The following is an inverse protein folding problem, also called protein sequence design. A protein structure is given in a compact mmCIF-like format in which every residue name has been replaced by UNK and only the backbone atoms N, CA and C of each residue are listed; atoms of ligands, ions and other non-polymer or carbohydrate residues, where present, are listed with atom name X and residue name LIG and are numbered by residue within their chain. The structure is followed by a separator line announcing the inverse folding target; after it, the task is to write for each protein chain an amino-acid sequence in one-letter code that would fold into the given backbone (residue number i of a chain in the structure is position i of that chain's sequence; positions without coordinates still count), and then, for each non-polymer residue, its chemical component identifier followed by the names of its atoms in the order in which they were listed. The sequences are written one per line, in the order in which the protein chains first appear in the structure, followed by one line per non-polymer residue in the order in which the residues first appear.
data_IF_957828917826
#
_entry.id   IF_957828917826
#
_cell.length_a   1.000
_cell.length_b   1.000
_cell.length_c   1.000
_cell.angle_alpha   90.00
_cell.angle_beta   90.00
_cell.angle_gamma   90.00
#
_symmetry.space_group_name_H-M   'P 1'
#
loop_
_entity.id
_entity.type
_entity.pdbx_description
1 polymer ?
#
# COMPACT_ATOMS: atom_id res chain seq x y z
N UNK A 1 -13.22 9.26 12.84
CA UNK A 1 -12.72 8.42 11.63
C UNK A 1 -10.93 7.97 11.80
N UNK A 2 -10.22 7.00 12.45
CA UNK A 2 -9.02 6.83 13.01
C UNK A 2 -8.59 5.95 12.37
N UNK A 3 -7.11 5.85 11.47
CA UNK A 3 -6.13 4.74 10.76
C UNK A 3 -4.90 4.46 11.64
N UNK A 4 -4.17 3.70 11.67
CA UNK A 4 -3.06 3.21 12.65
C UNK A 4 -2.27 2.85 11.20
N UNK A 5 -0.95 3.48 11.42
CA UNK A 5 0.28 3.05 10.43
C UNK A 5 1.36 2.46 11.12
N UNK A 6 1.60 1.24 10.67
CA UNK A 6 2.57 0.51 11.36
C UNK A 6 3.83 0.63 10.61
N UNK A 7 4.76 1.23 10.59
CA UNK A 7 5.98 0.26 10.29
C UNK A 7 7.14 -0.43 10.72
N UNK A 8 7.66 -1.19 9.72
CA UNK A 8 8.39 -2.31 10.19
C UNK A 8 9.73 -2.70 9.30
N UNK A 9 11.01 -3.45 9.13
CA UNK A 9 12.06 -3.42 8.29
C UNK A 9 12.13 -4.83 8.48
N UNK A 10 12.07 -5.45 6.94
CA UNK A 10 11.91 -6.49 6.38
C UNK A 10 13.56 -7.62 7.18
N UNK A 11 14.48 -7.10 7.43
CA UNK A 11 15.86 -7.74 7.84
C UNK A 11 15.08 -8.18 9.85
N UNK A 12 13.27 -7.80 10.30
CA UNK A 12 13.14 -8.61 11.09
C UNK A 12 12.74 -10.01 10.68
N UNK A 13 12.43 -10.40 9.53
CA UNK A 13 12.04 -11.33 9.02
C UNK A 13 12.73 -12.61 10.16
N UNK A 14 11.90 -13.61 10.25
CA UNK A 14 12.85 -15.08 11.36
C UNK A 14 11.34 -15.86 11.29
N UNK A 15 11.86 -17.21 11.16
CA UNK A 15 11.04 -18.35 10.81
C UNK A 15 10.01 -18.32 12.21
N UNK A 16 9.48 -17.84 13.28
CA UNK A 16 8.31 -17.49 13.79
C UNK A 16 7.51 -16.47 13.52
N UNK A 17 7.84 -15.78 12.01
CA UNK A 17 6.79 -14.87 11.09
C UNK A 17 6.27 -15.85 9.97
N UNK A 18 6.92 -16.72 9.64
CA UNK A 18 6.84 -17.56 8.76
C UNK A 18 5.49 -18.56 8.94
N UNK A 19 5.49 -19.24 10.71
CA UNK A 19 4.81 -19.83 11.22
C UNK A 19 3.54 -19.39 11.10
N UNK A 20 3.05 -18.05 11.10
CA UNK A 20 1.62 -17.38 11.26
C UNK A 20 0.99 -17.26 9.94
N UNK A 21 1.87 -17.57 8.61
CA UNK A 21 1.20 -17.43 7.36
C UNK A 21 0.49 -18.66 7.41
N UNK A 22 -0.67 -18.68 6.16
CA UNK A 22 -1.30 -19.58 6.09
C UNK A 22 -0.73 -20.58 5.06
N UNK A 23 -1.19 -21.61 4.41
CA UNK A 23 -0.84 -22.43 3.36
C UNK A 23 -0.03 -21.51 1.94
N UNK A 24 -1.01 -21.19 1.29
CA UNK A 24 -1.09 -20.16 0.02
C UNK A 24 -0.14 -18.84 -0.11
N UNK A 25 -0.30 -18.10 1.60
CA UNK A 25 0.83 -17.66 1.77
C UNK A 25 2.37 -18.25 1.98
N UNK A 26 2.73 -18.82 2.43
CA UNK A 26 3.68 -19.91 2.53
C UNK A 26 4.05 -20.40 1.10
N UNK A 27 3.29 -20.99 0.21
CA UNK A 27 3.61 -21.24 -1.19
C UNK A 27 3.80 -19.80 -1.74
N UNK A 28 2.97 -18.80 -1.65
CA UNK A 28 3.72 -17.71 -2.35
C UNK A 28 4.83 -17.11 -2.05
N UNK A 29 5.47 -17.12 -0.80
CA UNK A 29 6.84 -16.91 -0.05
C UNK A 29 7.68 -17.56 -1.16
N UNK A 30 7.69 -18.83 -0.70
CA UNK A 30 8.76 -20.18 -1.68
C UNK A 30 8.99 -19.76 -2.81
N UNK A 31 7.90 -19.00 -3.72
CA UNK A 31 8.02 -18.66 -5.22
C UNK A 31 8.97 -17.68 -5.22
N UNK A 32 9.23 -16.42 -4.49
CA UNK A 32 10.39 -15.50 -4.91
C UNK A 32 11.46 -16.37 -4.40
N UNK A 33 12.34 -15.48 -5.76
CA UNK A 33 13.28 -15.47 -6.37
C UNK A 33 14.64 -15.13 -5.14
N UNK A 34 14.20 -13.59 -4.79
CA UNK A 34 15.04 -12.58 -4.08
C UNK A 34 15.21 -12.75 -2.49
N UNK A 35 15.66 -13.21 -1.56
CA UNK A 35 15.46 -13.29 -0.30
C UNK A 35 15.10 -11.88 0.24
N UNK A 36 15.38 -11.00 -0.31
CA UNK A 36 14.84 -9.51 0.26
C UNK A 36 13.54 -9.57 -0.14
N UNK A 37 12.82 -10.11 -0.97
CA UNK A 37 11.70 -10.42 -1.31
C UNK A 37 10.53 -11.01 -0.61
N UNK A 38 11.67 -12.44 -0.49
CA UNK A 38 10.57 -13.25 0.80
C UNK A 38 10.45 -12.23 2.29
N UNK A 39 11.67 -11.89 2.89
CA UNK A 39 11.71 -10.90 3.71
C UNK A 39 10.67 -10.19 4.06
N UNK A 40 10.32 -9.08 2.60
CA UNK A 40 9.14 -8.50 2.41
C UNK A 40 7.92 -8.89 2.79
N UNK A 41 7.73 -9.89 2.23
CA UNK A 41 6.43 -10.44 1.67
C UNK A 41 6.16 -11.05 3.40
N UNK A 42 6.95 -11.62 4.16
CA UNK A 42 6.89 -12.35 5.41
C UNK A 42 6.10 -11.30 6.46
N UNK A 43 7.04 -10.24 6.15
CA UNK A 43 7.10 -9.56 7.33
C UNK A 43 5.70 -8.83 7.34
N UNK A 44 5.62 -7.99 6.35
CA UNK A 44 4.26 -7.83 5.44
C UNK A 44 3.04 -8.33 5.92
N UNK A 45 2.97 -9.48 5.57
CA UNK A 45 1.40 -10.65 6.01
C UNK A 45 1.62 -10.73 7.82
N UNK A 46 2.52 -11.30 8.21
CA UNK A 46 2.90 -11.43 9.69
C UNK A 46 2.39 -9.87 10.31
N UNK A 47 3.21 -9.29 10.05
CA UNK A 47 2.28 -7.86 10.74
C UNK A 47 0.61 -7.71 10.40
N UNK A 48 0.50 -7.56 9.40
CA UNK A 48 -1.05 -7.93 9.35
C UNK A 48 -2.05 -8.55 10.11
N UNK A 49 -1.50 -9.65 9.97
CA UNK A 49 -2.39 -11.16 10.84
C UNK A 49 -2.54 -10.47 12.70
N UNK A 50 -0.84 -10.38 12.72
CA UNK A 50 -0.59 -10.12 14.00
C UNK A 50 -1.57 -8.42 14.65
N UNK A 51 -1.48 -7.52 13.37
CA UNK A 51 -1.94 -5.92 14.16
C UNK A 51 -3.40 -6.51 14.28
N UNK A 52 -4.54 -7.31 12.85
CA UNK A 52 -5.83 -7.49 12.62
C UNK A 52 -5.99 -7.95 14.06
N UNK A 53 -5.46 -9.57 14.50
CA UNK A 53 -5.50 -10.05 15.79
C UNK A 53 -5.37 -9.38 16.85
N UNK A 54 -4.75 -8.32 16.95
CA UNK A 54 -4.31 -7.68 18.16
C UNK A 54 -6.10 -6.24 18.30
N UNK A 55 -6.27 -6.22 16.36
CA UNK A 55 -7.56 -5.29 16.91
C UNK A 55 -8.88 -5.70 17.58
N UNK A 56 -8.99 -7.22 16.70
CA UNK A 56 -10.28 -8.25 16.92
C UNK A 56 -10.30 -9.01 18.20
N UNK A 57 -9.18 -8.68 19.17
CA UNK A 57 -9.10 -9.23 20.38
C UNK A 57 -9.47 -10.97 20.58
N UNK A 58 -8.38 -11.30 19.45
CA UNK A 58 -8.17 -12.74 18.77
C UNK A 58 -6.57 -13.56 18.65
N UNK A 59 -6.88 -14.57 18.49
CA UNK A 59 -5.47 -15.34 18.73
C UNK A 59 -5.23 -15.11 16.77
N UNK A 60 -3.46 -14.61 16.76
CA UNK A 60 -3.49 -14.33 15.11
C UNK A 60 -3.63 -15.42 14.01
N UNK A 61 -3.70 -16.68 14.58
CA UNK A 61 -4.21 -18.05 13.81
C UNK A 61 -5.70 -18.22 13.79
N UNK A 62 -6.07 -17.27 13.99
CA UNK A 62 -7.69 -17.30 13.83
C UNK A 62 -8.32 -15.74 12.73
N UNK A 63 -7.17 -15.22 12.45
CA UNK A 63 -7.56 -14.17 11.35
C UNK A 63 -7.39 -14.98 9.89
N UNK A 64 -8.12 -14.75 9.40
CA UNK A 64 -8.26 -15.21 7.94
C UNK A 64 -8.28 -13.77 6.79
N UNK A 65 -7.59 -14.04 6.10
CA UNK A 65 -7.61 -13.11 4.83
C UNK A 65 -8.29 -13.39 3.25
N UNK A 66 -9.19 -12.66 2.95
CA UNK A 66 -9.94 -13.20 1.46
C UNK A 66 -9.05 -12.09 0.31
N UNK A 67 -9.08 -12.62 -0.82
CA UNK A 67 -7.83 -11.44 -1.86
C UNK A 67 -9.07 -11.49 -2.78
N UNK A 68 -9.17 -9.65 -2.85
CA UNK A 68 -10.62 -9.60 -3.75
C UNK A 68 -9.82 -9.28 -4.77
N UNK A 69 -9.96 -8.92 -6.22
CA UNK A 69 -9.50 -8.62 -7.28
C UNK A 69 -10.87 -8.17 -8.26
N UNK A 70 -11.11 -6.45 -8.18
CA UNK A 70 -12.52 -6.22 -8.88
C UNK A 70 -11.95 -6.31 -10.55
N UNK A 71 -11.16 -6.60 -11.14
CA UNK A 71 -11.08 -6.92 -12.30
C UNK A 71 -10.98 -8.18 -12.64
N UNK A 72 -11.41 -9.36 -11.69
CA UNK A 72 -11.41 -10.89 -11.76
C UNK A 72 -13.01 -10.78 -11.73
N UNK A 73 -13.17 -10.41 -10.27
CA UNK A 73 -14.95 -10.15 -10.28
C UNK A 73 -15.70 -10.11 -11.80
N UNK A 74 -15.36 -9.32 -12.40
CA UNK A 74 -16.09 -9.02 -13.91
C UNK A 74 -15.56 -9.88 -14.55
N UNK A 75 -14.46 -11.07 -14.52
CA UNK A 75 -14.39 -11.84 -16.11
C UNK A 75 -15.25 -13.04 -15.68
N UNK A 76 -15.22 -13.05 -17.14
CA UNK A 76 -16.48 -14.97 -17.44
C UNK A 76 -15.69 -16.24 -16.93
N UNK A 77 -13.90 -16.23 -16.82
CA UNK A 77 -13.30 -17.25 -16.29
C UNK A 77 -12.39 -16.73 -14.80
N UNK A 78 -12.46 -17.38 -14.06
CA UNK A 78 -11.93 -17.56 -12.58
C UNK A 78 -10.36 -17.37 -13.07
N UNK A 79 -9.29 -16.77 -12.27
CA UNK A 79 -7.98 -16.93 -12.58
C UNK A 79 -7.76 -17.94 -11.13
N UNK A 80 -6.67 -18.54 -11.40
CA UNK A 80 -5.71 -20.20 -10.99
C UNK A 80 -5.69 -19.87 -9.15
N UNK A 81 -4.88 -18.26 -9.45
CA UNK A 81 -4.31 -18.13 -8.46
C UNK A 81 -5.12 -16.70 -7.65
N UNK A 82 -5.70 -16.63 -6.59
CA UNK A 82 -6.30 -15.64 -5.57
C UNK A 82 -5.34 -14.81 -5.51
N UNK A 83 -5.85 -13.40 -5.77
CA UNK A 83 -4.94 -12.04 -6.08
C UNK A 83 -6.14 -11.13 -5.59
N UNK A 84 -5.48 -9.82 -5.15
CA UNK A 84 -6.33 -8.20 -5.11
C UNK A 84 -6.10 -7.85 -3.90
N UNK A 85 -6.48 -7.03 -3.11
CA UNK A 85 -6.67 -6.07 -2.00
C UNK A 85 -7.41 -7.38 -0.83
N UNK A 86 -6.16 -7.63 -0.03
CA UNK A 86 -6.54 -8.65 1.06
C UNK A 86 -7.84 -8.13 2.12
N UNK A 87 -8.83 -8.47 2.29
CA UNK A 87 -9.75 -8.08 3.38
C UNK A 87 -9.66 -8.89 4.66
N UNK A 88 -9.16 -8.81 6.02
CA UNK A 88 -9.71 -9.31 6.90
C UNK A 88 -10.91 -10.11 6.98
N UNK A 89 -11.32 -11.53 7.90
CA UNK A 89 -12.24 -11.93 7.72
C UNK A 89 -12.39 -12.49 8.74
N UNK A 90 -13.44 -13.31 8.96
CA UNK A 90 -13.52 -13.87 10.77
C UNK A 90 -13.71 -13.07 12.03
N UNK A 91 -13.30 -13.21 12.83
CA UNK A 91 -12.95 -12.38 13.81
C UNK A 91 -12.58 -10.93 13.11
N UNK A 92 -12.05 -10.88 12.86
CA UNK A 92 -11.42 -9.64 12.01
C UNK A 92 -12.30 -8.94 10.98
N UNK A 93 -13.46 -9.28 10.75
CA UNK A 93 -14.47 -8.35 10.31
C UNK A 93 -14.80 -7.73 10.46
N UNK A 94 -14.69 -6.38 9.42
CA UNK A 94 -14.93 -5.10 9.32
C UNK A 94 -13.84 -4.04 9.72
N UNK A 95 -12.68 -4.67 9.79
CA UNK A 95 -11.49 -4.12 9.90
C UNK A 95 -10.43 -3.93 8.06
N UNK A 96 -10.65 -2.82 8.14
CA UNK A 96 -10.35 -2.55 6.42
C UNK A 96 -8.51 -2.66 6.73
N UNK A 97 -7.22 -3.34 5.38
CA UNK A 97 -6.08 -2.54 5.65
C UNK A 97 -5.30 -2.16 4.29
N UNK A 98 -4.28 -1.96 4.39
CA UNK A 98 -3.25 -1.74 3.09
C UNK A 98 -1.99 -2.11 3.41
N UNK A 99 -1.45 -2.64 2.54
CA UNK A 99 -0.08 -2.75 2.72
C UNK A 99 1.08 -2.78 1.64
N UNK A 100 2.01 -2.19 1.98
CA UNK A 100 3.09 -1.92 1.21
C UNK A 100 4.54 -2.08 1.62
N UNK A 101 5.27 -2.55 0.79
CA UNK A 101 6.80 -2.72 0.81
C UNK A 101 7.90 -2.20 -0.30
N UNK A 102 8.64 -1.84 0.01
CA UNK A 102 10.05 -1.31 -0.73
C UNK A 102 11.22 -1.06 -0.25
N UNK A 103 12.60 -1.52 -1.25
CA UNK A 103 13.85 -1.45 -0.16
C UNK A 103 13.90 -1.92 1.18
N UNK A 104 13.88 -1.09 2.37
CA UNK A 104 13.89 -1.76 3.90
C UNK A 104 13.01 -1.31 4.27
N UNK A 105 11.76 -0.86 3.88
CA UNK A 105 10.24 -0.49 4.71
C UNK A 105 9.19 -1.62 4.46
N UNK A 106 8.56 -1.60 5.21
CA UNK A 106 7.23 -2.59 5.08
C UNK A 106 6.00 -1.61 5.86
N UNK A 107 4.99 -0.98 5.18
CA UNK A 107 4.24 -0.63 5.98
C UNK A 107 2.37 -0.89 5.78
N UNK A 108 2.00 -0.91 6.97
CA UNK A 108 0.56 -1.66 7.10
C UNK A 108 -0.43 -0.60 7.61
N UNK A 109 -1.14 0.27 6.73
CA UNK A 109 -2.30 0.39 7.27
C UNK A 109 -3.72 0.17 7.38
N UNK A 110 -4.09 0.48 9.04
CA UNK A 110 -5.58 -0.09 9.28
C UNK A 110 -6.50 0.48 9.94
N UNK A 111 -7.68 0.47 9.74
CA UNK A 111 -8.87 1.10 9.93
C UNK A 111 -10.25 0.11 10.40
N UNK A 112 -11.25 0.90 11.14
CA UNK A 112 -12.05 0.31 11.00
C UNK A 112 -13.02 0.68 10.01
N UNK A 113 -13.61 0.17 9.17
CA UNK A 113 -14.56 -0.33 8.16
C UNK A 113 -14.19 1.29 7.08
N UNK A 114 -13.30 1.95 7.10
CA UNK A 114 -12.81 3.16 5.64
C UNK A 114 -12.03 2.31 4.75
N UNK A 115 -12.37 2.02 3.52
CA UNK A 115 -11.34 1.62 2.68
C UNK A 115 -10.46 2.84 2.62
N UNK A 116 -9.15 2.34 2.80
CA UNK A 116 -7.91 2.68 2.47
C UNK A 116 -6.75 2.39 2.09
N UNK A 117 -5.53 2.89 1.61
CA UNK A 117 -4.26 2.45 0.52
C UNK A 117 -3.43 3.46 0.80
N UNK A 118 -2.23 2.26 0.91
CA UNK A 118 -0.88 2.79 1.50
C UNK A 118 0.17 2.81 0.93
N UNK A 119 0.96 3.20 0.31
CA UNK A 119 1.75 3.25 -0.35
C UNK A 119 3.25 3.43 0.64
N UNK A 120 4.28 2.73 -0.50
CA UNK A 120 6.05 3.40 0.24
C UNK A 120 6.66 2.49 -1.19
N UNK A 121 7.68 3.69 -1.48
CA UNK A 121 8.54 3.91 -2.71
C UNK A 121 9.71 4.09 -2.13
N UNK A 122 10.95 3.26 -2.80
CA UNK A 122 12.31 3.66 -2.52
C UNK A 122 12.97 4.80 -3.61
N UNK A 123 13.29 6.02 -3.18
CA UNK A 123 13.78 6.36 -4.29
C UNK A 123 14.85 5.94 -4.47
N UNK A 124 14.79 5.29 -5.88
CA UNK A 124 16.08 4.50 -6.55
C UNK A 124 16.45 5.03 -8.03
N UNK A 125 17.87 5.64 -7.80
CA UNK A 125 18.49 6.20 -9.29
C UNK A 125 18.67 5.03 -10.08
N UNK A 126 18.73 5.35 -11.35
CA UNK A 126 19.05 4.50 -12.34
C UNK A 126 17.96 3.51 -12.91
N UNK A 127 16.84 4.08 -12.60
CA UNK A 127 15.35 3.73 -13.61
C UNK A 127 15.02 4.78 -14.76
N UNK A 128 14.69 4.55 -15.79
CA UNK A 128 13.96 5.24 -17.25
C UNK A 128 13.17 6.30 -16.23
N UNK A 129 13.28 7.08 -15.20
CA UNK A 129 12.16 7.75 -14.44
C UNK A 129 11.47 8.78 -15.90
N UNK A 130 12.14 8.98 -17.01
CA UNK A 130 11.57 9.95 -18.07
C UNK A 130 10.15 9.39 -18.51
N UNK A 131 10.89 8.03 -18.99
CA UNK A 131 10.02 6.99 -19.46
C UNK A 131 8.85 6.76 -18.67
N UNK A 132 9.11 6.44 -17.27
CA UNK A 132 7.88 5.71 -16.82
C UNK A 132 7.32 7.04 -16.31
N UNK A 133 7.61 8.38 -15.55
CA UNK A 133 6.69 9.72 -15.95
C UNK A 133 5.51 9.95 -16.67
N UNK A 134 6.05 9.82 -18.36
CA UNK A 134 5.49 9.93 -19.69
C UNK A 134 4.15 8.68 -19.18
N UNK A 135 4.54 7.70 -18.70
CA UNK A 135 3.26 6.74 -18.83
C UNK A 135 2.06 6.86 -18.00
N UNK A 136 2.76 7.87 -16.54
CA UNK A 136 1.58 7.25 -15.19
C UNK A 136 1.52 8.83 -14.96
N UNK A 137 2.18 9.80 -15.46
CA UNK A 137 1.82 11.37 -14.92
C UNK A 137 0.59 11.55 -15.73
N UNK A 138 -0.22 12.58 -15.65
CA UNK A 138 -1.23 13.41 -16.10
C UNK A 138 -0.83 14.20 -16.92
N UNK A 139 -1.07 14.86 -18.16
CA UNK A 139 -0.17 15.71 -19.23
C UNK A 139 0.18 17.05 -17.91
N UNK A 140 -0.55 17.80 -17.19
CA UNK A 140 -0.19 18.96 -16.12
C UNK A 140 0.68 18.36 -14.96
N UNK A 141 0.45 17.32 -14.46
CA UNK A 141 1.22 16.89 -13.85
C UNK A 141 2.90 16.31 -14.29
N UNK A 142 2.86 15.71 -15.84
CA UNK A 142 4.55 15.83 -16.41
C UNK A 142 5.04 17.08 -16.56
N UNK A 143 4.32 18.19 -16.80
CA UNK A 143 4.26 19.75 -16.89
C UNK A 143 5.14 20.11 -15.72
N UNK A 144 4.57 20.19 -14.93
CA UNK A 144 5.12 20.39 -13.12
C UNK A 144 6.11 19.53 -13.15
N UNK A 145 5.99 18.33 -13.30
CA UNK A 145 7.54 17.55 -12.94
C UNK A 145 8.52 17.87 -13.83
N UNK A 146 8.61 18.44 -15.08
CA UNK A 146 9.87 18.39 -15.70
C UNK A 146 10.48 19.84 -15.28
N UNK A 147 9.27 20.85 -14.66
CA UNK A 147 10.02 22.24 -14.39
C UNK A 147 10.71 21.92 -12.73
N UNK A 148 10.83 21.02 -12.22
CA UNK A 148 11.51 20.43 -11.60
C UNK A 148 13.18 20.41 -12.00
N UNK A 149 13.75 20.99 -10.53
CA UNK A 149 15.04 21.06 -10.81
C UNK A 149 15.71 19.45 -10.88
N UNK A 150 16.88 19.54 -11.62
CA UNK A 150 16.81 18.37 -11.89
C UNK A 150 17.32 16.71 -10.98
N UNK A 151 17.68 17.55 -9.45
CA UNK A 151 17.73 16.30 -8.35
C UNK A 151 16.74 15.99 -7.82
N UNK A 152 15.70 16.96 -7.95
CA UNK A 152 14.57 16.85 -7.41
C UNK A 152 13.57 15.88 -8.10
N UNK A 153 13.58 15.51 -9.46
CA UNK A 153 13.06 15.28 -10.45
C UNK A 153 12.42 13.49 -10.16
N UNK A 154 13.50 12.78 -9.60
CA UNK A 154 13.33 11.44 -9.08
C UNK A 154 12.80 11.11 -8.02
N UNK A 155 13.13 12.04 -6.82
CA UNK A 155 12.40 11.95 -5.49
C UNK A 155 10.63 12.64 -5.59
N UNK A 156 10.28 13.49 -6.73
CA UNK A 156 9.14 14.24 -7.17
C UNK A 156 8.18 13.28 -7.75
N UNK A 157 8.92 12.39 -8.72
CA UNK A 157 8.25 11.06 -9.55
C UNK A 157 7.32 10.50 -8.50
N UNK A 158 8.47 9.68 -7.32
CA UNK A 158 8.08 8.75 -6.17
C UNK A 158 6.74 9.46 -5.67
N UNK A 159 7.02 10.81 -5.29
CA UNK A 159 5.66 11.33 -4.88
C UNK A 159 4.57 11.35 -5.14
N UNK A 160 4.68 11.47 -6.65
CA UNK A 160 3.44 11.16 -7.74
C UNK A 160 3.05 9.58 -7.25
N UNK A 161 3.97 8.76 -7.77
CA UNK A 161 3.94 7.57 -7.38
C UNK A 161 2.81 7.10 -6.88
N UNK A 162 3.49 7.22 -5.45
CA UNK A 162 3.29 7.11 -3.68
C UNK A 162 1.85 7.45 -3.73
N UNK A 163 1.37 8.83 -3.89
CA UNK A 163 0.16 9.08 -3.62
C UNK A 163 -1.09 8.19 -4.87
N UNK A 164 -0.74 8.29 -6.02
CA UNK A 164 -1.73 7.53 -6.95
C UNK A 164 -2.04 5.97 -6.49
N UNK A 165 -0.72 5.51 -6.54
CA UNK A 165 -0.76 3.62 -5.83
C UNK A 165 -2.02 4.23 -4.54
N UNK A 166 -1.44 4.84 -3.41
CA UNK A 166 -1.87 5.14 -2.43
C UNK A 166 -3.82 5.09 -2.69
N UNK A 167 -3.96 5.75 -3.36
CA UNK A 167 -5.33 5.79 -4.14
C UNK A 167 -6.05 4.40 -4.65
N UNK A 168 -5.01 4.08 -5.77
CA UNK A 168 -5.33 3.01 -6.27
C UNK A 168 -5.97 1.86 -5.46
N UNK A 169 -5.11 1.54 -4.40
CA UNK A 169 -5.40 0.73 -3.64
C UNK A 169 -6.15 0.70 -2.62
N UNK A 170 -6.82 2.23 -2.48
CA UNK A 170 -7.35 2.29 -1.48
C UNK A 170 -9.33 1.29 -2.25
N UNK A 171 -9.05 2.03 -3.40
CA UNK A 171 -10.35 1.12 -4.13
C UNK A 171 -10.31 -0.26 -4.39
N UNK A 172 -9.20 -0.56 -4.45
CA UNK A 172 -8.60 -2.25 -4.40
C UNK A 172 -8.35 -2.45 -6.48
N UNK A 173 -8.61 -1.37 -7.11
CA UNK A 173 -8.31 -1.36 -8.54
C UNK A 173 -6.45 -2.31 -8.61
N UNK A 174 -5.51 -1.72 -8.15
CA UNK A 174 -4.42 -1.44 -7.95
C UNK A 174 -3.93 -0.95 -9.37
N UNK A 175 -2.94 -1.25 -9.54
CA UNK A 175 -2.27 -0.87 -11.47
C UNK A 175 -2.87 -0.52 -12.64
N UNK A 176 -4.08 -1.65 -12.40
CA UNK A 176 -4.74 -1.90 -13.70
C UNK A 176 -6.30 -0.61 -13.78
N UNK A 177 -6.11 0.27 -12.83
CA UNK A 177 -6.98 1.42 -12.58
C UNK A 177 -6.49 1.95 -13.40
N UNK A 178 -4.78 2.06 -13.82
CA UNK A 178 -4.38 3.22 -14.41
C UNK A 178 -3.75 4.41 -14.07
N UNK A 179 -2.23 4.54 -13.36
CA UNK A 179 -1.65 5.48 -12.70
C UNK A 179 -1.97 6.57 -13.30
N UNK A 180 -2.17 7.08 -14.78
CA UNK A 180 -2.67 8.09 -15.57
C UNK A 180 -4.35 8.70 -15.99
N UNK A 181 -5.13 7.91 -15.04
CA UNK A 181 -6.51 8.28 -14.75
C UNK A 181 -6.22 9.61 -13.53
N UNK A 182 -5.84 9.17 -12.55
CA UNK A 182 -5.46 10.17 -11.22
C UNK A 182 -4.62 10.93 -11.59
N UNK A 183 -4.92 12.26 -11.40
CA UNK A 183 -4.63 13.36 -11.49
C UNK A 183 -4.09 13.52 -9.74
N UNK A 184 -2.86 13.82 -9.30
CA UNK A 184 -2.78 14.29 -7.59
C UNK A 184 -2.21 16.16 -7.73
N UNK A 185 -2.43 16.48 -6.61
CA UNK A 185 -1.18 17.73 -6.45
C UNK A 185 0.26 17.25 -6.73
N UNK A 186 0.83 18.72 -7.07
CA UNK A 186 2.10 18.56 -7.08
C UNK A 186 3.21 18.43 -5.56
N UNK A 187 4.08 17.68 -5.99
CA UNK A 187 5.63 17.38 -5.07
C UNK A 187 5.50 18.43 -4.04
N UNK A 188 5.61 19.38 -4.11
CA UNK A 188 5.59 20.14 -3.03
C UNK A 188 4.37 20.90 -2.46
N UNK A 189 3.46 20.45 -2.96
CA UNK A 189 1.83 21.10 -2.65
C UNK A 189 1.47 20.07 -1.34
N UNK A 190 0.45 20.21 -0.61
CA UNK A 190 -0.17 19.33 0.02
C UNK A 190 -0.99 18.00 -0.25
N UNK A 191 -0.96 16.94 -0.53
CA UNK A 191 -1.52 16.02 -0.98
C UNK A 191 -2.63 15.94 -1.30
N UNK A 192 -3.30 16.02 -2.07
CA UNK A 192 -5.07 15.75 -2.40
C UNK A 192 -5.21 15.23 -3.88
N UNK A 193 -6.47 15.25 -3.71
CA UNK A 193 -6.82 14.14 -5.58
C UNK A 193 -7.31 15.52 -6.31
N UNK A 194 -7.05 15.70 -7.31
CA UNK A 194 -7.42 16.74 -8.40
C UNK A 194 -8.24 16.22 -9.12
N UNK A 195 -7.94 15.15 -9.88
CA UNK A 195 -9.42 14.47 -10.72
C UNK A 195 -8.95 13.06 -10.77
N UNK A 196 -10.07 12.46 -11.07
CA UNK A 196 -9.73 10.56 -11.52
C UNK A 196 -11.12 10.41 -12.63
N UNK A 197 -10.45 10.17 -13.54
CA UNK A 197 -10.58 9.75 -14.62
C UNK A 197 -11.25 8.44 -14.93
N UNK A 198 -12.11 7.70 -14.04
CA UNK A 198 -13.08 6.34 -14.29
C UNK A 198 -14.20 6.60 -13.62
N UNK A 199 -15.03 5.48 -14.51
CA UNK A 199 -16.58 5.48 -14.14
C UNK A 199 -16.97 5.45 -12.99
N UNK A 200 -16.12 4.50 -11.67
CA UNK A 200 -16.38 4.26 -10.53
C UNK A 200 -15.34 5.19 -9.79
N UNK A 201 -15.20 6.23 -10.02
CA UNK A 201 -13.79 7.43 -9.43
C UNK A 201 -15.10 7.14 -7.80
N UNK A 202 -14.08 6.99 -6.79
CA UNK A 202 -14.37 7.86 -5.59
C UNK A 202 -14.62 9.05 -5.03
N UNK A 203 -15.80 9.72 -4.69
CA UNK A 203 -16.05 11.39 -4.44
C UNK A 203 -15.64 11.80 -3.35
N UNK A 204 -15.47 10.51 -2.25
CA UNK A 204 -15.23 11.17 -1.19
C UNK A 204 -13.76 10.44 -0.99
N UNK A 205 -13.14 11.27 -1.21
CA UNK A 205 -11.15 11.02 -0.87
C UNK A 205 -10.37 11.93 -0.35
N UNK A 206 -10.09 11.23 0.95
CA UNK A 206 -8.44 12.21 1.82
C UNK A 206 -7.70 11.28 1.60
N UNK A 207 -6.46 12.30 1.47
CA UNK A 207 -4.81 11.52 0.92
C UNK A 207 -3.78 12.54 1.50
N UNK A 208 -2.55 12.19 2.38
CA UNK A 208 -1.45 12.89 2.91
C UNK A 208 -0.56 11.79 2.57
N UNK A 209 0.39 12.62 2.57
CA UNK A 209 1.81 12.15 2.56
C UNK A 209 2.17 11.28 3.67
N UNK A 210 3.47 10.44 3.85
CA UNK A 210 3.74 9.73 5.45
C UNK A 210 5.35 9.86 5.10
N UNK A 211 5.57 10.34 6.58
CA UNK A 211 6.95 10.23 6.83
C UNK A 211 7.40 9.15 6.30
N UNK A 212 8.66 8.50 5.74
CA UNK A 212 9.10 7.53 5.73
C UNK A 212 10.82 7.53 5.57
N UNK A 213 11.11 8.49 5.84
CA UNK A 213 12.15 9.07 6.03
C UNK A 213 12.89 10.07 4.45
N UNK A 214 14.01 10.31 4.13
CA UNK A 214 14.52 10.69 3.06
C UNK A 214 14.52 9.87 1.64
N UNK A 215 15.12 9.12 1.97
CA UNK A 215 14.89 8.13 1.05
C UNK A 215 14.09 7.13 -0.11
N UNK A 216 12.71 7.34 1.19
CA UNK A 216 11.55 6.85 0.79
C UNK A 216 10.56 7.78 0.31
N UNK A 217 9.65 7.59 -0.45
CA UNK A 217 8.18 8.24 -0.89
C UNK A 217 6.86 7.35 -0.03
N UNK A 218 6.03 8.30 0.80
CA UNK A 218 4.68 7.22 0.88
C UNK A 218 3.44 7.69 1.26
N UNK A 219 2.25 7.49 0.56
CA UNK A 219 1.00 8.22 1.20
C UNK A 219 0.37 7.31 1.92
N UNK A 220 -1.17 7.94 2.16
CA UNK A 220 -1.93 7.37 2.54
C UNK A 220 -3.29 7.52 2.15
N UNK A 221 -4.15 7.17 1.53
CA UNK A 221 -5.43 7.49 1.13
C UNK A 221 -6.56 6.96 1.91
N UNK A 222 -7.43 7.36 2.09
CA UNK A 222 -8.91 6.74 2.51
C UNK A 222 -10.12 7.67 1.62
N UNK A 223 -11.18 6.59 1.41
CA UNK A 223 -12.75 7.01 0.87
C UNK A 223 -13.35 7.19 2.39
N UNK A 224 -12.88 8.92 2.32
CA UNK A 224 -13.88 9.67 3.20
C UNK A 224 -13.78 10.96 2.98
N UNK A 225 -14.67 11.75 3.20
CA UNK A 225 -14.82 13.21 3.02
C UNK A 225 -14.43 14.05 3.77
N UNK A 226 -12.99 14.18 4.25
CA UNK A 226 -12.02 14.65 5.14
C UNK A 226 -11.41 13.76 5.57
N UNK A 227 -9.86 14.73 7.02
CA UNK A 227 -8.71 13.96 7.32
C UNK A 227 -9.38 13.08 8.54
N UNK A 228 -8.96 12.08 8.31
CA UNK A 228 -9.06 11.30 9.51
C UNK A 228 -7.89 11.17 10.42
N UNK A 229 -8.09 10.67 11.73
CA UNK A 229 -6.48 10.87 12.86
C UNK A 229 -5.34 9.81 11.86
N UNK A 230 -4.80 10.13 12.15
CA UNK A 230 -3.23 9.10 11.88
C UNK A 230 -2.65 8.81 12.94
N UNK A 231 -2.06 7.77 13.65
CA UNK A 231 -0.98 7.05 14.56
C UNK A 231 0.01 6.70 14.30
N UNK A 232 0.94 6.89 14.11
CA UNK A 232 1.94 6.22 13.27
C UNK A 232 2.74 5.26 14.73
N UNK A 233 3.16 3.83 14.29
CA UNK A 233 3.56 3.14 15.22
C UNK A 233 4.61 2.18 14.57
N UNK A 234 5.55 1.89 15.26
CA UNK A 234 7.01 0.92 14.96
C UNK A 234 6.23 -0.62 15.77
N UNK A 235 6.30 -1.27 14.76
CA UNK A 235 6.43 -3.16 14.86
C UNK A 235 7.33 -3.67 14.99
N UNK A 236 8.66 -3.33 15.06
CA UNK A 236 9.49 -3.61 15.83
C UNK A 236 9.10 -4.91 17.03
N UNK A 237 8.67 -4.03 18.49
CA UNK A 237 8.70 -4.98 19.45
C UNK A 237 7.27 -6.27 19.32
N UNK A 238 6.24 -5.91 18.68
CA UNK A 238 4.93 -6.70 17.97
C UNK A 238 5.52 -7.98 17.39
N UNK A 239 6.85 -7.70 16.97
CA UNK A 239 7.07 -8.55 15.37
C UNK A 239 8.12 -9.66 16.37
N UNK A 240 8.83 -9.42 17.51
CA UNK A 240 9.92 -10.06 18.17
C UNK A 240 8.92 -10.22 18.92
N UNK A 241 7.94 -10.88 19.85
CA UNK A 241 7.45 -11.56 20.41
C UNK A 241 6.68 -11.94 20.01
N UNK A 242 6.67 -12.81 19.07
CA UNK A 242 5.93 -13.99 18.12
C UNK A 242 7.25 -15.30 17.75
#
# INVERSE_FOLDING_TARGET
MTCEVWWADPAQAHAGLLDLLDDQERARHARFRLAADRDRFVVAHALARLVCAQRAGCAPEDVRFTLHCRNCELRREPRTDPHGKPRPAGPALGLEISISHSGDRVVLAVADGIELGVDVEAVAEGRDIDGLASYTLTGDELAVWRALPAAQRTPGFFRYWARKEALLKATGDGLSGGLGTVGVTGPDDAARLVAWDAPDAPTDVWLTDLDAGTDYRAALAALAPGPIGVTTREAGPLLRSR
#
